data_IF_725859904738
#
_entry.id   IF_725859904738
#
_cell.length_a   1.000
_cell.length_b   1.000
_cell.length_c   1.000
_cell.angle_alpha   90.00
_cell.angle_beta   90.00
_cell.angle_gamma   90.00
#
_symmetry.space_group_name_H-M   'P 1'
#
loop_
_entity.id
_entity.type
_entity.pdbx_description
1 polymer ?
#
# COMPACT_ATOMS: atom_id res chain seq x y z
N UNK A 1 -35.44 19.46 -8.39
CA UNK A 1 -36.47 20.63 -7.13
C UNK A 1 -35.74 21.51 -6.76
N UNK A 2 -36.79 22.85 -7.32
CA UNK A 2 -35.66 23.82 -7.28
C UNK A 2 -35.81 24.82 -5.93
N UNK A 3 -35.02 25.00 -4.56
CA UNK A 3 -34.82 25.56 -3.43
C UNK A 3 -35.34 27.21 -3.40
N UNK A 4 -36.24 26.95 -2.70
CA UNK A 4 -36.97 28.59 -2.65
C UNK A 4 -36.05 29.45 -1.23
N UNK A 5 -34.71 29.18 -0.88
CA UNK A 5 -34.16 29.67 0.07
C UNK A 5 -33.32 30.33 -0.54
N UNK A 6 -33.35 31.80 -0.10
CA UNK A 6 -32.90 33.45 -1.19
C UNK A 6 -31.38 33.01 -0.50
N UNK A 7 -30.34 32.10 0.68
CA UNK A 7 -29.44 31.88 1.23
C UNK A 7 -28.23 31.79 -0.49
N UNK A 8 -29.45 30.58 -1.30
CA UNK A 8 -28.77 29.48 -1.88
C UNK A 8 -28.50 29.93 -3.22
N UNK A 9 -29.57 31.49 -4.13
CA UNK A 9 -29.46 32.04 -4.99
C UNK A 9 -28.24 32.71 -5.08
N UNK A 10 -27.76 32.88 -3.60
CA UNK A 10 -26.94 33.97 -3.80
C UNK A 10 -25.29 33.81 -4.18
N UNK A 11 -25.49 32.22 -4.32
CA UNK A 11 -23.88 31.71 -4.52
C UNK A 11 -23.72 31.15 -5.02
N UNK A 12 -24.46 30.92 -6.65
CA UNK A 12 -24.32 29.96 -7.78
C UNK A 12 -24.70 28.69 -7.83
N UNK A 13 -24.95 27.89 -7.59
CA UNK A 13 -25.18 26.52 -7.19
C UNK A 13 -26.21 26.59 -7.42
N UNK A 14 -26.33 26.33 -8.91
CA UNK A 14 -27.31 25.73 -10.25
C UNK A 14 -25.87 24.93 -10.82
N UNK A 15 -26.73 23.30 -10.38
CA UNK A 15 -25.93 22.26 -11.09
C UNK A 15 -26.75 21.86 -12.58
N UNK A 16 -26.27 22.46 -13.49
CA UNK A 16 -26.57 22.66 -15.56
C UNK A 16 -24.67 21.54 -14.96
N UNK A 17 -24.50 20.88 -16.41
CA UNK A 17 -23.10 20.14 -16.99
C UNK A 17 -22.03 20.27 -16.82
N UNK A 18 -21.31 21.62 -16.21
CA UNK A 18 -19.93 21.99 -16.77
C UNK A 18 -18.85 22.22 -15.47
N UNK A 19 -17.55 21.40 -15.44
CA UNK A 19 -16.87 21.66 -14.60
C UNK A 19 -16.62 22.72 -13.83
N UNK A 20 -16.69 22.90 -12.39
CA UNK A 20 -16.63 24.13 -11.46
C UNK A 20 -15.26 24.41 -11.50
N UNK A 21 -14.87 25.16 -12.31
CA UNK A 21 -12.87 25.98 -12.00
C UNK A 21 -13.24 27.22 -11.18
N UNK A 22 -12.05 27.23 -10.15
CA UNK A 22 -11.74 28.04 -9.32
C UNK A 22 -11.53 29.71 -10.77
N UNK A 23 -12.05 30.78 -10.75
CA UNK A 23 -11.35 31.44 -12.01
C UNK A 23 -12.19 31.52 -13.27
N UNK A 24 -13.46 31.66 -13.50
CA UNK A 24 -14.06 31.73 -14.51
C UNK A 24 -14.22 32.95 -15.19
N UNK A 25 -13.30 34.18 -15.80
CA UNK A 25 -13.56 35.39 -16.33
C UNK A 25 -14.69 35.70 -16.63
N UNK A 26 -15.60 36.74 -16.77
CA UNK A 26 -16.74 37.22 -17.40
C UNK A 26 -16.78 36.74 -18.89
N UNK A 27 -17.00 35.92 -19.52
CA UNK A 27 -17.34 35.18 -20.93
C UNK A 27 -18.16 36.27 -21.29
N UNK A 28 -17.76 36.93 -22.45
CA UNK A 28 -18.15 38.29 -23.54
C UNK A 28 -19.01 37.70 -24.46
N UNK A 29 -20.28 38.08 -24.36
CA UNK A 29 -21.23 37.71 -25.56
C UNK A 29 -22.54 38.39 -25.62
N UNK A 30 -22.14 40.01 -26.25
CA UNK A 30 -23.62 40.25 -27.10
C UNK A 30 -23.20 41.77 -27.58
N UNK A 31 -23.28 41.00 -29.05
CA UNK A 31 -23.18 42.45 -29.75
C UNK A 31 -24.24 43.14 -29.49
N UNK A 32 -23.90 44.59 -29.20
CA UNK A 32 -25.02 46.06 -29.82
C UNK A 32 -24.00 46.81 -30.81
N UNK A 33 -24.65 47.31 -32.15
CA UNK A 33 -24.46 47.97 -32.43
C UNK A 33 -24.77 49.26 -32.19
N UNK A 34 -23.67 50.01 -31.80
CA UNK A 34 -23.47 51.57 -31.63
C UNK A 34 -22.59 52.34 -32.02
N UNK A 35 -22.92 52.97 -33.53
CA UNK A 35 -22.12 54.29 -33.65
C UNK A 35 -21.71 55.02 -33.00
N UNK A 36 -20.34 55.86 -32.59
CA UNK A 36 -19.93 57.27 -32.11
C UNK A 36 -19.09 57.50 -33.05
N UNK A 37 -19.10 58.36 -33.50
CA UNK A 37 -18.48 59.33 -34.30
C UNK A 37 -17.33 60.23 -33.69
N UNK A 38 -16.83 60.96 -34.02
CA UNK A 38 -15.26 61.49 -33.47
C UNK A 38 -13.39 60.21 -33.37
N UNK A 39 -13.12 59.89 -34.41
CA UNK A 39 -12.02 59.85 -34.24
C UNK A 39 -11.29 60.71 -34.72
N UNK A 40 -10.81 62.13 -33.56
CA UNK A 40 -9.84 62.95 -34.05
C UNK A 40 -8.92 62.95 -33.00
N UNK A 41 -7.29 63.19 -32.68
CA UNK A 41 -6.65 63.81 -31.58
C UNK A 41 -5.58 62.92 -31.50
N UNK A 42 -4.32 62.74 -31.64
CA UNK A 42 -3.52 62.86 -31.82
C UNK A 42 -2.80 63.65 -30.46
N UNK A 43 -2.73 62.97 -29.51
CA UNK A 43 -1.61 63.73 -28.19
C UNK A 43 -1.09 62.49 -27.63
N UNK A 44 0.42 62.71 -27.38
CA UNK A 44 1.18 61.75 -26.42
C UNK A 44 0.82 62.26 -25.34
N UNK A 45 0.16 61.55 -24.16
CA UNK A 45 0.27 61.87 -22.94
C UNK A 45 1.81 61.11 -22.46
N UNK A 46 2.63 62.37 -21.95
CA UNK A 46 4.03 61.95 -21.17
C UNK A 46 4.37 61.48 -19.82
N UNK A 47 2.87 60.97 -19.31
CA UNK A 47 2.97 60.49 -18.02
C UNK A 47 1.97 59.23 -17.65
N UNK A 48 2.17 58.27 -18.54
CA UNK A 48 1.25 57.37 -18.82
C UNK A 48 2.62 55.94 -18.51
N UNK A 49 3.17 55.65 -17.67
CA UNK A 49 3.85 54.82 -17.91
C UNK A 49 3.33 53.83 -16.63
N UNK A 50 2.16 52.90 -16.94
CA UNK A 50 1.97 52.32 -15.88
C UNK A 50 2.77 50.98 -15.74
N UNK A 51 3.55 50.53 -14.59
CA UNK A 51 4.57 49.21 -14.49
C UNK A 51 3.94 47.54 -14.43
N UNK A 52 2.34 48.18 -14.62
CA UNK A 52 1.25 46.83 -14.31
C UNK A 52 0.26 46.02 -15.31
N UNK A 53 0.78 47.13 -16.83
CA UNK A 53 0.32 47.00 -18.11
C UNK A 53 0.95 45.56 -18.22
N UNK A 54 0.02 44.61 -18.10
CA UNK A 54 0.50 43.20 -18.77
C UNK A 54 -0.38 43.17 -19.80
N UNK A 55 0.57 43.53 -21.27
CA UNK A 55 -0.21 43.37 -22.57
C UNK A 55 -0.49 41.45 -22.90
N UNK A 56 -2.32 41.38 -22.96
CA UNK A 56 -2.50 40.24 -22.78
C UNK A 56 -2.20 39.18 -24.06
N UNK A 57 -1.54 39.76 -25.14
CA UNK A 57 -1.23 39.46 -26.90
C UNK A 57 0.33 39.63 -27.06
N UNK A 58 0.88 39.46 -25.91
CA UNK A 58 2.11 39.61 -26.40
C UNK A 58 3.14 38.15 -26.51
N UNK A 59 2.37 37.12 -25.80
CA UNK A 59 2.69 35.59 -25.84
C UNK A 59 2.31 34.40 -26.90
N UNK A 60 2.09 34.83 -28.01
CA UNK A 60 1.33 34.42 -28.75
C UNK A 60 3.00 33.71 -29.74
N UNK A 61 4.35 33.79 -29.53
CA UNK A 61 5.61 33.87 -30.36
C UNK A 61 6.11 32.56 -29.40
N UNK A 62 6.31 31.96 -28.61
CA UNK A 62 7.79 31.32 -27.42
C UNK A 62 6.75 29.89 -27.87
N UNK A 63 7.91 28.48 -28.28
CA UNK A 63 7.26 27.89 -27.82
C UNK A 63 7.37 27.18 -26.76
N UNK A 64 6.58 26.99 -26.02
CA UNK A 64 6.74 26.86 -24.30
C UNK A 64 7.79 25.83 -24.23
N UNK A 65 8.41 25.60 -23.21
CA UNK A 65 9.57 25.31 -22.99
C UNK A 65 8.96 23.39 -22.67
N UNK A 66 9.38 22.42 -23.19
CA UNK A 66 8.40 21.45 -22.64
C UNK A 66 8.50 21.20 -21.18
N UNK A 67 7.36 21.20 -20.47
CA UNK A 67 6.89 21.06 -18.83
C UNK A 67 7.87 20.23 -18.41
N UNK A 68 9.05 20.39 -17.61
CA UNK A 68 9.62 19.19 -17.08
C UNK A 68 9.38 18.20 -16.85
N UNK A 69 10.21 16.98 -16.95
CA UNK A 69 9.96 15.82 -17.35
C UNK A 69 9.63 15.42 -15.28
N UNK A 70 8.62 14.70 -15.31
CA UNK A 70 8.56 14.42 -14.15
C UNK A 70 9.34 13.34 -13.27
N UNK A 71 10.68 13.12 -13.28
CA UNK A 71 11.56 12.74 -13.32
C UNK A 71 11.94 12.22 -12.01
N UNK A 72 10.56 12.35 -10.96
CA UNK A 72 11.14 12.26 -9.70
C UNK A 72 9.47 11.37 -9.20
N UNK A 73 8.57 11.07 -10.56
CA UNK A 73 7.58 10.43 -9.98
C UNK A 73 8.08 9.04 -9.68
N UNK A 74 7.21 8.14 -9.45
CA UNK A 74 6.83 6.57 -8.72
C UNK A 74 6.29 5.96 -10.08
N UNK A 75 6.57 5.30 -10.14
CA UNK A 75 6.88 4.16 -11.75
C UNK A 75 6.44 2.43 -11.18
N UNK A 76 5.92 2.02 -12.02
CA UNK A 76 5.69 0.47 -12.01
C UNK A 76 6.62 -0.87 -11.81
N UNK A 77 8.12 -0.06 -12.56
CA UNK A 77 9.47 -0.66 -12.48
C UNK A 77 10.37 -0.27 -11.38
N UNK A 78 9.93 1.13 -10.48
CA UNK A 78 10.15 1.39 -9.55
C UNK A 78 9.84 0.64 -7.80
N UNK A 79 8.17 0.40 -8.06
CA UNK A 79 7.86 -0.72 -6.71
C UNK A 79 8.04 -2.47 -7.50
N UNK A 80 8.07 -2.60 -8.15
CA UNK A 80 9.04 -3.90 -8.99
C UNK A 80 9.96 -4.12 -8.61
N UNK A 81 10.93 -3.45 -8.56
CA UNK A 81 12.41 -3.71 -8.53
C UNK A 81 12.82 -3.24 -6.40
N UNK A 82 11.92 -2.71 -6.16
CA UNK A 82 11.84 -2.57 -4.68
C UNK A 82 11.24 -3.79 -4.23
N UNK A 83 9.90 -4.26 -4.31
CA UNK A 83 9.44 -5.34 -4.00
C UNK A 83 10.39 -6.95 -4.30
N UNK A 84 10.79 -6.58 -5.23
CA UNK A 84 11.96 -7.76 -5.64
C UNK A 84 12.73 -7.73 -4.77
N UNK A 85 13.71 -6.35 -4.47
CA UNK A 85 14.59 -6.92 -3.25
C UNK A 85 14.55 -6.97 -1.80
N UNK A 86 13.23 -6.31 -1.36
CA UNK A 86 12.93 -6.72 -0.19
C UNK A 86 12.96 -8.18 0.18
N UNK A 87 11.43 -8.74 -1.14
CA UNK A 87 11.31 -10.06 -0.68
C UNK A 87 12.93 -10.93 -1.18
N UNK A 88 13.43 -10.47 -2.10
CA UNK A 88 14.78 -11.13 -2.46
C UNK A 88 15.79 -11.42 -0.91
N UNK A 89 15.87 -10.37 -0.38
CA UNK A 89 16.58 -10.01 1.28
C UNK A 89 15.83 -10.91 2.02
N UNK A 90 14.59 -11.21 1.92
CA UNK A 90 13.60 -12.07 3.00
C UNK A 90 13.74 -13.26 2.76
N UNK A 91 13.90 -13.81 1.47
CA UNK A 91 14.52 -15.21 0.90
C UNK A 91 15.91 -16.02 1.03
N UNK A 92 16.69 -14.90 0.70
CA UNK A 92 18.19 -14.78 1.06
C UNK A 92 18.56 -15.11 2.88
N UNK A 93 18.01 -13.95 3.60
CA UNK A 93 18.18 -14.62 5.17
C UNK A 93 17.55 -15.69 5.77
N UNK A 94 16.26 -15.76 4.94
CA UNK A 94 15.15 -17.12 5.50
C UNK A 94 16.57 -18.74 5.34
N UNK A 95 16.99 -18.88 3.77
CA UNK A 95 18.05 -19.49 3.63
C UNK A 95 19.25 -19.52 4.09
N UNK A 96 20.08 -18.36 4.72
CA UNK A 96 20.91 -18.20 5.91
C UNK A 96 20.71 -18.82 6.57
N UNK A 97 19.41 -18.29 7.50
CA UNK A 97 19.16 -18.93 8.99
C UNK A 97 19.14 -20.34 8.97
N UNK A 98 18.18 -20.72 7.66
CA UNK A 98 18.28 -22.20 7.72
C UNK A 98 19.92 -22.96 7.86
N UNK A 99 20.48 -22.52 7.19
CA UNK A 99 21.72 -22.93 6.83
C UNK A 99 23.13 -22.97 7.76
N UNK A 100 22.77 -22.11 8.50
CA UNK A 100 23.28 -21.64 9.74
C UNK A 100 23.16 -22.06 11.19
N UNK A 101 21.62 -22.28 11.30
CA UNK A 101 21.13 -22.51 12.09
C UNK A 101 19.92 -23.82 11.84
N UNK A 102 20.93 -24.83 11.58
CA UNK A 102 19.94 -26.20 11.83
C UNK A 102 19.52 -26.39 12.96
N UNK A 103 18.24 -26.94 13.26
CA UNK A 103 17.16 -27.28 14.27
C UNK A 103 17.59 -28.41 14.76
N UNK A 104 17.72 -28.38 15.56
CA UNK A 104 17.97 -30.02 16.36
C UNK A 104 17.56 -29.66 17.47
N UNK A 105 17.55 -31.02 17.93
CA UNK A 105 16.59 -30.81 19.35
C UNK A 105 18.04 -30.42 20.47
N UNK A 106 18.55 -30.31 20.36
CA UNK A 106 19.68 -29.66 21.33
C UNK A 106 19.96 -28.62 21.14
N UNK A 107 19.64 -27.59 20.26
CA UNK A 107 19.52 -26.55 20.18
C UNK A 107 18.23 -26.02 19.97
N UNK A 108 17.36 -26.42 19.83
CA UNK A 108 15.92 -26.00 19.82
C UNK A 108 15.31 -24.65 20.45
N UNK A 109 15.90 -24.73 21.70
CA UNK A 109 15.55 -23.46 22.57
C UNK A 109 16.24 -22.48 22.17
N UNK A 110 17.21 -22.03 21.71
CA UNK A 110 18.37 -21.32 20.98
C UNK A 110 17.44 -20.85 19.79
N UNK A 111 17.33 -21.82 18.98
CA UNK A 111 16.48 -21.42 17.62
C UNK A 111 15.21 -21.00 18.05
N UNK A 112 14.03 -21.46 19.06
CA UNK A 112 12.90 -20.29 19.49
C UNK A 112 13.35 -18.97 19.66
N UNK A 113 14.45 -18.81 20.92
CA UNK A 113 14.79 -17.67 20.96
C UNK A 113 15.39 -16.34 20.09
N UNK A 114 16.30 -17.26 19.35
CA UNK A 114 16.33 -16.39 18.08
C UNK A 114 15.23 -16.07 17.17
N UNK A 115 14.50 -16.75 16.87
CA UNK A 115 12.98 -16.35 15.89
C UNK A 115 12.09 -15.53 16.41
N UNK A 116 11.80 -15.48 18.13
CA UNK A 116 11.70 -15.11 18.42
C UNK A 116 12.48 -13.06 19.06
N UNK A 117 13.60 -13.29 19.23
CA UNK A 117 13.88 -11.71 18.82
C UNK A 117 14.21 -11.42 17.53
N UNK A 118 14.10 -12.14 16.51
CA UNK A 118 14.40 -11.74 15.08
C UNK A 118 13.06 -10.97 15.08
N UNK A 119 11.53 -11.84 15.38
CA UNK A 119 10.03 -10.84 15.11
C UNK A 119 9.73 -9.97 16.21
N UNK A 120 10.08 -9.58 17.08
CA UNK A 120 10.48 -8.54 18.40
C UNK A 120 11.01 -7.81 16.89
N UNK A 121 12.10 -7.96 16.60
CA UNK A 121 12.81 -6.98 15.73
C UNK A 121 12.20 -5.87 14.63
N UNK A 122 11.95 -7.39 14.28
CA UNK A 122 10.74 -6.85 12.64
C UNK A 122 9.95 -6.41 13.00
N UNK A 123 8.55 -6.90 14.07
CA UNK A 123 7.72 -6.06 14.94
C UNK A 123 8.09 -5.19 15.11
N UNK A 124 9.17 -4.80 15.95
CA UNK A 124 9.22 -3.13 16.11
C UNK A 124 9.78 -2.59 14.75
N UNK A 125 10.50 -2.86 13.77
CA UNK A 125 11.15 -1.82 12.56
C UNK A 125 9.52 -1.98 11.66
N UNK A 126 8.68 -2.52 11.86
CA UNK A 126 7.30 -2.63 11.18
C UNK A 126 6.43 -1.19 11.55
N UNK A 127 6.54 -1.28 13.11
CA UNK A 127 5.80 -0.29 13.75
C UNK A 127 6.35 0.96 12.99
N UNK A 128 8.17 1.02 13.52
CA UNK A 128 8.90 2.40 13.76
C UNK A 128 8.70 2.64 11.72
N UNK A 129 8.33 2.22 10.75
CA UNK A 129 8.31 2.40 9.50
C UNK A 129 6.68 2.92 9.28
N UNK A 130 5.88 2.40 10.05
CA UNK A 130 4.70 2.51 9.73
C UNK A 130 4.18 4.31 10.13
N UNK A 131 4.76 4.56 11.00
CA UNK A 131 4.63 5.85 11.63
C UNK A 131 5.74 6.57 11.24
N UNK A 132 6.79 6.47 10.23
CA UNK A 132 7.35 7.42 9.58
C UNK A 132 6.73 8.26 8.59
N UNK A 133 7.41 9.35 8.43
CA UNK A 133 6.65 10.12 7.58
C UNK A 133 6.79 9.90 6.12
N UNK A 134 8.31 9.95 6.17
CA UNK A 134 9.40 9.25 4.80
C UNK A 134 9.50 8.32 4.67
N UNK A 135 9.37 7.28 3.38
CA UNK A 135 9.87 6.25 3.26
C UNK A 135 11.44 6.17 3.88
N UNK A 136 11.79 4.46 4.34
CA UNK A 136 13.27 4.98 4.95
C UNK A 136 13.64 3.33 4.69
N UNK A 137 14.79 3.32 3.31
CA UNK A 137 15.35 2.08 2.75
C UNK A 137 16.22 1.53 3.31
N UNK A 138 16.96 1.56 4.16
CA UNK A 138 17.42 0.69 5.29
C UNK A 138 16.92 0.26 5.98
N UNK A 139 15.74 0.85 6.55
CA UNK A 139 14.89 0.58 7.86
C UNK A 139 13.67 -0.71 7.05
N UNK A 140 13.54 -0.95 5.82
CA UNK A 140 12.79 -1.31 5.10
C UNK A 140 13.24 -2.72 4.74
N UNK A 141 15.11 -2.51 4.48
CA UNK A 141 15.80 -3.68 4.23
C UNK A 141 16.02 -4.41 5.61
N UNK A 142 16.00 -3.68 6.84
CA UNK A 142 16.75 -4.36 7.92
C UNK A 142 15.48 -4.83 8.41
N UNK A 143 14.50 -4.30 8.25
CA UNK A 143 13.09 -5.56 8.70
C UNK A 143 13.20 -6.54 7.51
N UNK A 144 13.48 -6.25 6.45
CA UNK A 144 13.05 -7.75 5.21
C UNK A 144 13.85 -8.59 6.04
N UNK A 145 15.15 -8.05 6.48
CA UNK A 145 16.51 -9.37 6.91
C UNK A 145 16.31 -9.60 7.77
N UNK A 146 15.66 -9.30 9.28
CA UNK A 146 15.48 -10.08 10.41
C UNK A 146 14.23 -11.11 10.24
N UNK A 147 12.86 -10.26 9.67
CA UNK A 147 11.78 -11.49 9.13
C UNK A 147 12.46 -12.69 8.07
N UNK A 148 13.08 -12.68 7.47
CA UNK A 148 13.39 -13.72 6.63
C UNK A 148 14.62 -14.62 7.86
N UNK A 149 15.01 -14.05 8.81
CA UNK A 149 15.84 -14.78 9.72
C UNK A 149 14.87 -15.78 10.72
N UNK A 150 13.35 -15.09 10.74
CA UNK A 150 12.53 -15.40 11.54
C UNK A 150 11.93 -16.68 10.82
N UNK A 151 11.09 -16.38 9.78
CA UNK A 151 10.75 -17.32 8.68
C UNK A 151 11.49 -18.78 8.67
N UNK A 152 13.20 -18.15 8.34
CA UNK A 152 13.99 -19.39 8.07
C UNK A 152 13.74 -20.59 9.12
N UNK A 153 14.15 -19.60 10.44
CA UNK A 153 14.22 -20.37 11.62
C UNK A 153 12.61 -21.44 11.85
N UNK A 154 11.73 -20.37 12.22
CA UNK A 154 10.54 -21.40 11.96
C UNK A 154 10.04 -21.99 11.11
N UNK A 155 10.35 -22.10 9.48
CA UNK A 155 10.43 -23.26 8.73
C UNK A 155 11.00 -24.39 8.82
N UNK A 156 12.29 -24.04 9.00
CA UNK A 156 12.98 -25.17 9.31
C UNK A 156 12.53 -25.78 10.67
N UNK A 157 11.73 -25.42 11.64
CA UNK A 157 11.09 -26.37 13.09
C UNK A 157 9.95 -26.61 12.47
N UNK A 158 9.14 -26.20 11.86
CA UNK A 158 7.91 -26.98 11.25
C UNK A 158 8.47 -27.87 10.13
N UNK A 159 9.09 -27.79 9.36
CA UNK A 159 9.77 -28.93 8.74
C UNK A 159 10.43 -30.14 9.29
N UNK A 160 10.92 -29.98 9.99
CA UNK A 160 11.73 -31.10 10.67
C UNK A 160 10.91 -31.77 11.68
N UNK A 161 10.23 -31.00 12.57
CA UNK A 161 9.04 -31.28 13.42
C UNK A 161 7.83 -31.70 13.45
N UNK A 162 7.17 -31.05 12.07
CA UNK A 162 5.85 -31.22 12.20
C UNK A 162 5.38 -32.04 10.64
N UNK A 163 6.22 -31.01 9.83
CA UNK A 163 5.30 -31.13 8.55
C UNK A 163 6.80 -31.07 7.60
N UNK A 164 6.97 -32.47 7.45
CA UNK A 164 8.37 -32.09 5.84
C UNK A 164 7.79 -32.05 4.93
N UNK A 165 8.92 -30.69 4.34
CA UNK A 165 8.67 -29.87 3.29
C UNK A 165 7.65 -28.71 3.00
N UNK A 166 6.92 -28.41 4.17
CA UNK A 166 5.71 -27.68 4.63
C UNK A 166 5.85 -26.48 4.45
N UNK A 167 7.24 -26.06 3.93
CA UNK A 167 8.18 -25.14 3.99
C UNK A 167 7.52 -24.57 2.09
N UNK A 168 8.08 -25.68 1.25
CA UNK A 168 7.91 -25.02 -0.06
C UNK A 168 5.95 -25.08 -0.12
N UNK A 169 5.63 -26.09 0.01
CA UNK A 169 4.40 -25.89 0.15
C UNK A 169 3.33 -24.28 0.34
N UNK A 170 3.85 -24.17 1.34
CA UNK A 170 3.46 -23.00 1.90
C UNK A 170 4.23 -21.37 0.54
N UNK A 171 5.54 -21.62 0.29
CA UNK A 171 6.34 -20.95 -0.59
C UNK A 171 5.11 -20.53 -2.07
N UNK A 172 4.77 -21.86 -2.37
CA UNK A 172 4.07 -22.42 -3.81
C UNK A 172 2.41 -21.88 -3.42
N UNK A 173 2.03 -21.85 -2.38
CA UNK A 173 0.95 -21.71 -2.15
C UNK A 173 0.68 -19.86 -2.11
N UNK A 174 1.84 -19.48 -1.30
CA UNK A 174 1.79 -18.12 -1.11
C UNK A 174 1.87 -17.11 -2.72
N UNK A 175 2.72 -17.97 -3.89
CA UNK A 175 2.82 -17.17 -4.86
C UNK A 175 1.44 -17.71 -5.70
N UNK A 176 0.70 -18.93 -5.52
CA UNK A 176 -0.77 -18.74 -6.08
C UNK A 176 -1.53 -17.86 -6.02
N UNK A 177 -1.65 -17.71 -4.67
CA UNK A 177 -2.58 -16.43 -3.68
C UNK A 177 -1.69 -15.04 -4.68
N UNK A 178 -0.91 -14.82 -4.91
CA UNK A 178 -0.25 -13.39 -5.02
C UNK A 178 -1.12 -13.50 -6.43
N UNK A 179 -0.12 -14.75 -7.51
CA UNK A 179 -0.75 -14.47 -8.76
C UNK A 179 -2.30 -14.52 -9.16
N UNK A 180 -3.01 -15.15 -8.58
CA UNK A 180 -4.47 -15.03 -8.19
C UNK A 180 -4.97 -13.86 -8.17
N UNK A 181 -4.68 -13.45 -7.29
CA UNK A 181 -5.21 -12.20 -6.80
C UNK A 181 -4.54 -10.54 -7.99
N UNK A 182 -3.43 -10.76 -8.24
CA UNK A 182 -2.66 -9.93 -9.36
C UNK A 182 -3.68 -9.76 -10.77
N UNK A 183 -3.84 -11.51 -11.29
CA UNK A 183 -4.40 -11.41 -12.42
C UNK A 183 -5.94 -11.38 -11.93
N UNK A 184 -6.51 -11.31 -10.74
CA UNK A 184 -7.88 -10.91 -10.74
C UNK A 184 -8.24 -9.42 -10.44
N UNK A 185 -6.80 -9.01 -9.97
CA UNK A 185 -6.76 -7.15 -9.87
C UNK A 185 -6.74 -6.60 -11.41
N UNK A 186 -5.63 -7.03 -11.90
CA UNK A 186 -5.89 -6.42 -13.47
C UNK A 186 -6.35 -6.66 -14.50
N UNK A 187 -7.11 -8.27 -14.55
CA UNK A 187 -8.26 -8.01 -14.98
C UNK A 187 -10.23 -6.98 -14.92
N UNK A 188 -9.58 -6.67 -13.85
CA UNK A 188 -10.56 -6.07 -13.30
C UNK A 188 -11.95 -6.60 -12.58
N UNK A 189 -11.92 -7.99 -12.42
CA UNK A 189 -12.74 -8.79 -11.55
C UNK A 189 -12.62 -8.07 -10.06
N UNK A 190 -11.74 -7.91 -9.32
CA UNK A 190 -11.75 -7.22 -7.88
C UNK A 190 -11.80 -5.63 -8.40
N UNK A 191 -12.73 -5.04 -7.79
CA UNK A 191 -12.94 -3.61 -7.73
C UNK A 191 -12.71 -3.03 -6.31
N UNK A 192 -11.17 -2.81 -5.90
CA UNK A 192 -11.25 -1.75 -4.86
C UNK A 192 -12.19 -0.53 -4.54
N UNK A 193 -13.20 -0.95 -4.03
CA UNK A 193 -13.96 0.81 -3.67
C UNK A 193 -13.56 0.91 -2.47
N UNK A 194 -14.38 2.56 -1.65
CA UNK A 194 -13.44 2.80 -0.46
C UNK A 194 -14.64 2.36 0.78
N UNK A 195 -15.46 1.34 0.71
CA UNK A 195 -16.14 0.38 1.10
C UNK A 195 -15.92 -0.75 1.43
N UNK A 196 -15.13 -1.32 0.50
CA UNK A 196 -14.17 -2.09 0.56
C UNK A 196 -12.68 -2.19 1.21
N UNK A 197 -12.18 -1.13 1.25
CA UNK A 197 -11.15 -0.92 2.01
C UNK A 197 -11.30 -0.34 3.30
N UNK A 198 -12.37 0.02 3.95
CA UNK A 198 -12.89 0.26 5.40
C UNK A 198 -13.24 -1.11 5.89
N UNK A 199 -14.22 -2.01 5.00
CA UNK A 199 -14.33 -3.39 5.35
C UNK A 199 -13.41 -4.28 5.55
N UNK A 200 -12.15 -4.38 4.93
CA UNK A 200 -10.71 -5.30 5.22
C UNK A 200 -10.15 -4.52 5.88
N UNK A 201 -9.83 -3.18 6.31
CA UNK A 201 -9.32 -2.75 7.13
C UNK A 201 -9.89 -2.81 8.72
N UNK A 202 -11.22 -2.94 8.89
CA UNK A 202 -11.73 -3.56 9.86
C UNK A 202 -11.65 -4.61 9.71
N UNK A 203 -11.43 -5.78 9.09
CA UNK A 203 -11.82 -7.30 8.97
C UNK A 203 -10.21 -7.53 9.62
N UNK A 204 -9.15 -7.50 8.94
CA UNK A 204 -7.69 -7.47 9.40
C UNK A 204 -7.49 -6.88 11.00
N UNK A 205 -7.76 -5.56 11.58
CA UNK A 205 -7.70 -5.11 12.59
C UNK A 205 -8.43 -5.74 13.61
N UNK A 206 -9.72 -6.72 13.62
CA UNK A 206 -10.02 -7.66 14.34
C UNK A 206 -9.50 -8.65 14.94
N UNK A 207 -9.49 -9.31 13.14
CA UNK A 207 -8.39 -10.22 13.38
C UNK A 207 -7.22 -10.16 13.93
N UNK A 208 -6.50 -9.19 14.38
CA UNK A 208 -5.12 -9.09 15.12
C UNK A 208 -5.19 -9.07 16.52
N UNK A 209 -6.43 -8.26 16.55
CA UNK A 209 -7.22 -7.99 18.19
C UNK A 209 -7.48 -9.22 18.58
N UNK A 210 -8.00 -10.26 18.49
CA UNK A 210 -8.34 -11.69 18.16
C UNK A 210 -6.77 -12.27 18.74
N UNK A 211 -5.84 -12.28 17.53
CA UNK A 211 -5.01 -13.39 17.70
C UNK A 211 -4.06 -12.49 18.97
N UNK A 212 -4.24 -11.72 19.13
CA UNK A 212 -3.33 -10.67 20.46
C UNK A 212 -4.09 -10.96 21.71
N UNK A 213 -5.49 -11.08 21.74
CA UNK A 213 -6.00 -11.93 22.77
C UNK A 213 -5.72 -13.34 22.94
N UNK A 214 -5.51 -14.27 21.61
CA UNK A 214 -5.30 -15.72 21.90
C UNK A 214 -4.04 -15.43 22.46
N UNK A 215 -2.90 -14.72 21.98
CA UNK A 215 -1.51 -15.02 22.29
C UNK A 215 -1.31 -14.75 23.90
N UNK A 216 -2.31 -13.55 24.51
CA UNK A 216 -2.76 -13.64 25.71
C UNK A 216 -2.79 -14.67 26.63
N UNK A 217 -3.66 -14.91 26.46
CA UNK A 217 -4.60 -16.48 27.11
C UNK A 217 -3.43 -17.53 27.08
N UNK A 218 -2.70 -17.66 25.79
CA UNK A 218 -1.45 -18.85 25.95
C UNK A 218 -0.38 -18.06 26.79
N UNK A 219 0.16 -17.14 26.81
CA UNK A 219 0.89 -16.41 27.63
C UNK A 219 0.99 -16.52 29.24
N UNK A 220 -0.56 -16.31 29.47
CA UNK A 220 -0.71 -16.14 31.00
C UNK A 220 -2.03 -17.25 31.36
N UNK A 221 -2.90 -17.93 30.34
CA UNK A 221 -3.31 -19.29 31.08
C UNK A 221 -2.66 -20.03 30.86
N UNK A 222 -1.96 -20.55 29.94
CA UNK A 222 -0.94 -21.84 29.89
C UNK A 222 -1.71 -22.64 28.87
N UNK A 223 -0.89 -23.30 28.14
CA UNK A 223 -1.42 -24.30 27.06
C UNK A 223 -1.67 -23.80 25.64
N UNK A 224 -2.40 -24.29 24.61
CA UNK A 224 -2.99 -23.51 23.43
C UNK A 224 -3.44 -21.98 23.15
N UNK A 225 -3.66 -21.36 24.21
CA UNK A 225 -4.64 -20.47 24.69
C UNK A 225 -5.86 -20.62 24.39
N UNK A 226 -6.25 -19.42 23.20
CA UNK A 226 -8.43 -20.34 23.31
C UNK A 226 -8.61 -21.25 22.15
N UNK A 227 -7.13 -21.88 21.84
CA UNK A 227 -7.48 -23.06 20.97
C UNK A 227 -7.70 -22.86 19.31
N UNK A 228 -7.91 -21.24 18.86
CA UNK A 228 -7.95 -21.10 17.76
C UNK A 228 -6.79 -21.33 16.63
N UNK A 229 -5.74 -21.99 17.20
CA UNK A 229 -4.50 -22.33 16.25
C UNK A 229 -4.22 -23.49 16.17
N UNK A 230 -4.86 -24.33 16.73
CA UNK A 230 -5.38 -26.08 16.41
C UNK A 230 -6.17 -26.60 16.24
N UNK A 231 -6.23 -27.93 15.56
CA UNK A 231 -7.11 -28.42 14.94
C UNK A 231 -8.28 -27.85 13.57
N UNK A 232 -9.37 -28.40 13.79
CA UNK A 232 -10.73 -27.70 12.56
C UNK A 232 -10.62 -26.08 12.81
N UNK A 233 -10.54 -25.67 13.77
CA UNK A 233 -10.57 -24.47 14.34
C UNK A 233 -9.43 -23.65 13.97
N UNK A 234 -8.16 -24.09 13.98
CA UNK A 234 -6.89 -23.49 13.34
C UNK A 234 -6.88 -23.50 11.94
N UNK A 235 -7.86 -24.55 10.88
CA UNK A 235 -7.57 -24.83 9.88
C UNK A 235 -8.74 -23.58 9.23
N UNK A 236 -10.21 -23.06 9.58
CA UNK A 236 -11.25 -22.27 9.68
C UNK A 236 -10.25 -20.95 9.50
N UNK A 237 -10.05 -20.66 10.70
CA UNK A 237 -9.07 -19.34 11.02
C UNK A 237 -8.30 -18.87 10.21
N UNK A 238 -6.93 -20.10 9.73
CA UNK A 238 -6.01 -20.15 8.38
C UNK A 238 -6.62 -19.83 7.39
N UNK A 239 -7.82 -20.18 6.97
CA UNK A 239 -8.45 -19.75 5.61
C UNK A 239 -8.67 -18.44 5.33
N UNK A 240 -9.37 -18.16 6.60
CA UNK A 240 -9.96 -16.70 6.90
C UNK A 240 -8.84 -15.67 6.78
N UNK A 241 -7.60 -15.88 7.53
CA UNK A 241 -6.33 -15.09 7.34
C UNK A 241 -6.14 -14.79 6.59
N UNK A 242 -5.66 -16.06 5.09
CA UNK A 242 -4.95 -15.74 3.71
C UNK A 242 -6.01 -14.79 3.22
N UNK A 243 -7.40 -15.13 3.22
CA UNK A 243 -8.61 -14.70 2.65
C UNK A 243 -8.25 -13.68 2.99
N UNK A 244 -8.21 -12.38 4.13
CA UNK A 244 -7.65 -11.45 4.54
C UNK A 244 -6.55 -10.94 3.89
N UNK A 245 -5.56 -11.96 3.99
CA UNK A 245 -4.05 -11.14 3.35
C UNK A 245 -4.39 -10.85 1.91
N UNK A 246 -5.26 -11.64 1.07
CA UNK A 246 -5.37 -11.65 -0.34
C UNK A 246 -6.30 -10.26 -0.54
N UNK A 247 -6.93 -9.83 0.29
CA UNK A 247 -8.09 -9.29 0.05
C UNK A 247 -6.92 -7.74 0.50
N UNK A 248 -6.09 -7.65 1.27
CA UNK A 248 -5.12 -6.69 1.74
C UNK A 248 -4.00 -6.26 0.55
N UNK A 249 -3.64 -7.32 0.06
CA UNK A 249 -3.25 -7.54 -1.00
C UNK A 249 -3.73 -6.73 -2.90
N UNK A 250 -4.94 -6.59 -2.55
CA UNK A 250 -5.70 -6.25 -3.68
C UNK A 250 -5.71 -4.33 -2.82
N UNK A 251 -5.50 -4.33 -1.88
CA UNK A 251 -5.44 -2.98 -1.38
C UNK A 251 -4.04 -2.17 -1.74
N UNK A 252 -3.16 -3.01 -1.80
CA UNK A 252 -1.59 -2.81 -1.92
C UNK A 252 -1.72 -2.40 -3.38
N UNK A 253 -2.04 -3.40 -4.00
CA UNK A 253 -1.96 -2.94 -5.83
C UNK A 253 -2.87 -1.82 -5.79
N UNK A 254 -3.94 -1.35 -5.32
CA UNK A 254 -4.65 -0.27 -5.60
C UNK A 254 -3.81 0.85 -5.20
N UNK A 255 -3.31 0.91 -3.91
CA UNK A 255 -2.40 2.00 -3.45
C UNK A 255 -1.32 2.12 -4.22
N UNK A 256 -0.91 1.04 -4.93
CA UNK A 256 0.51 1.21 -6.49
C UNK A 256 -0.09 2.10 -7.37
N UNK A 257 -1.14 1.66 -7.98
CA UNK A 257 -2.01 2.12 -9.06
C UNK A 257 -1.95 3.93 -8.07
N UNK A 258 -3.07 4.33 -7.76
CA UNK A 258 -3.28 5.12 -7.04
C UNK A 258 -2.48 6.14 -7.02
N UNK A 259 -1.15 5.70 -6.61
CA UNK A 259 0.24 6.21 -6.15
C UNK A 259 0.99 6.74 -7.43
N UNK A 260 0.80 5.94 -8.61
CA UNK A 260 1.54 6.19 -9.85
C UNK A 260 0.32 7.40 -10.69
N UNK A 261 -1.02 6.83 -10.60
CA UNK A 261 -2.23 7.65 -11.47
C UNK A 261 -1.78 9.33 -10.47
N UNK A 262 -1.93 9.37 -9.61
CA UNK A 262 -1.39 10.82 -8.99
C UNK A 262 -0.19 11.23 -9.06
N UNK A 263 1.19 10.58 -8.97
CA UNK A 263 1.97 11.33 -9.83
C UNK A 263 2.96 11.16 -8.22
N UNK A 264 2.97 10.37 -7.54
CA UNK A 264 3.81 10.55 -6.03
C UNK A 264 5.04 10.20 -5.89
N UNK A 265 5.93 10.54 -5.51
CA UNK A 265 7.31 10.69 -5.13
C UNK A 265 7.98 9.02 -4.88
N UNK A 266 9.65 9.12 -6.08
CA UNK A 266 9.43 7.87 -5.87
C UNK A 266 9.79 7.32 -5.53
N UNK A 267 10.72 7.96 -3.95
CA UNK A 267 10.60 7.16 -2.70
C UNK A 267 9.34 6.26 -1.87
N UNK A 268 8.16 6.67 -2.44
CA UNK A 268 7.00 6.06 -1.80
C UNK A 268 6.83 4.85 -2.41
N UNK A 269 8.02 4.26 -3.64
CA UNK A 269 7.88 3.16 -3.84
C UNK A 269 8.23 2.15 -3.22
N UNK A 270 9.37 2.68 -1.77
CA UNK A 270 9.71 2.27 -0.95
C UNK A 270 8.62 1.41 -0.14
N UNK A 271 7.68 2.55 0.29
CA UNK A 271 6.08 2.18 1.13
C UNK A 271 5.29 1.08 0.73
N UNK A 272 5.27 1.45 -0.58
CA UNK A 272 4.44 0.56 -1.41
C UNK A 272 5.07 -1.05 -1.21
N UNK A 273 6.42 -1.19 -1.49
CA UNK A 273 7.17 -2.06 -1.31
C UNK A 273 7.13 -2.90 -0.18
N UNK A 274 7.58 -2.12 0.65
CA UNK A 274 7.09 -2.56 2.14
C UNK A 274 6.12 -3.14 2.56
N UNK A 275 4.75 -3.03 2.06
CA UNK A 275 3.13 -3.49 2.36
C UNK A 275 3.02 -4.56 1.46
N UNK A 276 3.55 -4.32 0.58
CA UNK A 276 3.63 -5.53 -0.25
C UNK A 276 4.31 -7.07 0.26
N UNK A 277 5.94 -6.56 0.84
CA UNK A 277 6.37 -7.53 1.51
C UNK A 277 5.55 -8.26 2.79
N UNK A 278 5.19 -7.35 3.60
CA UNK A 278 4.61 -7.38 4.84
C UNK A 278 3.44 -8.32 4.72
N UNK A 279 2.77 -8.17 3.49
CA UNK A 279 1.22 -8.82 3.34
C UNK A 279 1.66 -10.22 2.44
N UNK A 280 2.88 -10.03 2.14
CA UNK A 280 3.43 -11.40 1.66
C UNK A 280 3.48 -12.24 2.51
N UNK A 281 4.35 -11.84 3.63
CA UNK A 281 5.27 -12.50 4.90
C UNK A 281 4.40 -13.16 5.63
N UNK A 282 2.95 -12.10 5.66
CA UNK A 282 1.38 -12.50 6.37
C UNK A 282 1.41 -13.89 6.00
N UNK A 283 0.52 -13.76 4.75
CA UNK A 283 0.05 -15.16 3.11
C UNK A 283 1.18 -16.30 4.08
N UNK A 284 2.28 -16.19 3.80
CA UNK A 284 3.12 -17.39 3.93
C UNK A 284 3.12 -17.79 4.95
N UNK A 285 3.37 -17.07 6.40
CA UNK A 285 2.86 -17.53 7.69
C UNK A 285 2.08 -18.18 8.38
N UNK A 286 0.85 -17.72 7.47
CA UNK A 286 -0.18 -18.36 7.57
C UNK A 286 -0.73 -19.70 6.92
N UNK A 287 -0.01 -19.88 5.34
CA UNK A 287 -0.07 -20.86 4.59
C UNK A 287 0.93 -21.74 5.17
N UNK A 288 1.94 -21.69 5.96
CA UNK A 288 2.80 -22.50 6.53
C UNK A 288 2.20 -22.76 7.62
N UNK A 289 1.43 -22.56 8.55
CA UNK A 289 0.52 -22.94 9.41
C UNK A 289 -0.69 -23.88 9.08
N UNK A 290 -1.09 -23.52 7.92
CA UNK A 290 -2.56 -24.06 7.37
C UNK A 290 -2.02 -25.83 6.91
N UNK A 291 -0.68 -25.43 6.37
CA UNK A 291 -0.10 -26.64 5.91
C UNK A 291 0.26 -28.10 7.13
N UNK A 292 0.77 -27.06 8.01
CA UNK A 292 1.29 -27.66 9.00
C UNK A 292 0.17 -28.23 9.94
N UNK A 293 -1.14 -27.84 9.78
CA UNK A 293 -1.95 -28.45 10.63
C UNK A 293 -2.54 -29.92 10.14
N UNK A 294 -2.73 -29.06 8.67
CA UNK A 294 -3.38 -30.39 7.75
C UNK A 294 -2.32 -31.89 7.27
N UNK A 295 -1.19 -31.38 7.74
CA UNK A 295 -0.17 -32.36 7.96
C UNK A 295 0.13 -32.85 9.36
N UNK A 296 -0.03 -32.53 9.64
CA UNK A 296 -0.13 -33.00 11.47
C UNK A 296 -1.17 -33.91 12.01
N UNK A 297 -2.08 -33.41 11.73
CA UNK A 297 -3.96 -34.22 11.97
C UNK A 297 -3.90 -35.92 11.36
N UNK A 298 -2.80 -36.26 10.99
CA UNK A 298 -2.26 -37.63 10.35
C UNK A 298 -1.88 -38.34 11.46
#
# INVERSE_FOLDING_TARGET
>A
MRSSNPVFSRRGFSRDNGHAGFNAAPQAGAAATGANPYAQGTAANPYATNPYATNPYAQQGQPGAPAPARTDAMTIDDVVTRTAMTLGLVVVAAAAAWWIMPVDQANLGTAYGVAIGAAIIGFVLSLVNSFKRRPSPPLILLYAAFEGVFLGIVSNIVSVYVAPGAAMQAVLGTMAVFAGVLIAYRTGLIRVTRRFYGFVMAAAIGFMLLMMVNMLFAVFGGGDGLGFRSGTLGIIFGIVAIVIGACILALNFKQVEDGIAYGAPREEAWLAAFGLTVTLVWIYIEMLRLVAILQGDD
#
